data_IF_398724236503
#
_entry.id   IF_398724236503
#
_cell.length_a   1.000
_cell.length_b   1.000
_cell.length_c   1.000
_cell.angle_alpha   90.00
_cell.angle_beta   90.00
_cell.angle_gamma   90.00
#
_symmetry.space_group_name_H-M   'P 1'
#
loop_
_entity.id
_entity.type
_entity.pdbx_description
1 polymer ?
#
# COMPACT_ATOMS: atom_id res chain seq x y z
N UNK A 1 7.99 22.89 1.97
CA UNK A 1 8.24 22.28 1.24
C UNK A 1 8.05 21.01 1.12
N UNK A 2 6.89 20.21 -0.05
CA UNK A 2 6.97 19.10 -0.30
C UNK A 2 7.72 18.13 -1.10
N UNK A 3 8.38 17.97 -0.85
CA UNK A 3 9.18 16.46 -1.61
C UNK A 3 8.88 14.82 -1.48
N UNK A 4 8.92 14.32 -2.55
CA UNK A 4 9.65 12.58 -2.39
C UNK A 4 10.62 12.35 -2.36
N UNK A 5 10.75 11.73 -0.77
CA UNK A 5 11.76 10.72 -0.72
C UNK A 5 11.20 9.15 -1.26
N UNK A 6 12.35 8.73 -2.12
CA UNK A 6 12.20 7.60 -2.60
C UNK A 6 13.63 6.56 -2.54
N UNK A 7 13.06 5.66 -2.41
CA UNK A 7 14.38 4.46 -2.21
C UNK A 7 14.36 3.08 -2.59
N UNK A 8 14.89 2.68 -3.69
CA UNK A 8 15.29 1.60 -4.53
C UNK A 8 15.65 0.35 -3.66
N UNK A 9 15.39 -0.04 -2.63
CA UNK A 9 15.62 -1.30 -1.88
C UNK A 9 15.42 -2.54 -2.40
N UNK A 10 16.21 -3.52 -1.47
CA UNK A 10 16.56 -4.88 -2.20
C UNK A 10 14.92 -5.18 -1.76
N UNK A 11 14.32 -6.18 -2.50
CA UNK A 11 12.92 -7.08 -2.89
C UNK A 11 11.74 -5.81 -2.63
N UNK A 12 11.58 -4.49 -2.54
CA UNK A 12 10.86 -3.67 -2.40
C UNK A 12 11.26 -2.05 -2.64
N UNK A 13 10.98 -1.16 -3.40
CA UNK A 13 10.98 -0.13 -3.54
C UNK A 13 10.50 1.09 -2.38
N UNK A 14 10.41 1.74 -1.58
CA UNK A 14 9.54 2.87 -1.01
C UNK A 14 9.96 4.09 -1.39
N UNK A 15 8.58 5.12 -1.11
CA UNK A 15 8.55 6.24 -1.15
C UNK A 15 7.57 6.84 -0.12
N UNK A 16 8.06 8.08 0.35
CA UNK A 16 7.39 8.93 0.92
C UNK A 16 7.09 10.59 0.50
N UNK A 17 6.04 11.33 0.48
CA UNK A 17 6.09 12.67 0.47
C UNK A 17 5.91 13.08 1.75
N UNK A 18 7.25 14.44 2.10
CA UNK A 18 7.17 14.92 3.34
C UNK A 18 7.06 16.47 3.29
N UNK A 19 6.16 16.32 4.07
CA UNK A 19 5.82 18.13 4.20
C UNK A 19 5.93 18.38 5.62
N UNK A 20 6.91 19.41 5.68
CA UNK A 20 7.31 20.20 7.29
C UNK A 20 8.23 18.84 8.18
N UNK A 21 8.65 18.45 7.67
CA UNK A 21 9.83 17.15 8.29
C UNK A 21 8.64 15.73 8.66
N UNK A 22 7.77 15.67 8.25
CA UNK A 22 6.52 14.81 8.54
C UNK A 22 5.65 14.11 6.92
N UNK A 23 6.09 12.40 7.23
CA UNK A 23 5.05 12.02 6.08
C UNK A 23 3.48 12.39 5.93
N UNK A 24 3.25 12.72 4.73
CA UNK A 24 1.64 13.69 4.17
C UNK A 24 1.12 12.19 3.16
N UNK A 25 2.27 10.95 2.61
CA UNK A 25 1.88 10.22 1.60
C UNK A 25 2.73 9.16 1.51
N UNK A 26 2.72 7.99 1.99
CA UNK A 26 3.47 6.87 1.43
C UNK A 26 3.16 5.25 0.69
N UNK A 27 4.13 5.03 -0.16
CA UNK A 27 4.27 3.77 -0.74
C UNK A 27 4.89 3.30 -0.72
N UNK A 28 4.46 1.21 -0.68
CA UNK A 28 5.53 0.25 -0.99
C UNK A 28 5.18 -0.36 -2.12
N UNK A 29 5.77 -0.49 -2.63
CA UNK A 29 6.10 -1.62 -4.43
C UNK A 29 7.20 -2.69 -4.33
N UNK A 30 6.39 -3.95 -4.13
CA UNK A 30 7.71 -5.02 -4.40
C UNK A 30 8.01 -5.01 -5.84
N UNK A 31 9.06 -5.71 -6.08
CA UNK A 31 9.34 -5.78 -6.99
C UNK A 31 8.96 -7.24 -8.29
N UNK A 32 8.60 -7.58 -9.01
CA UNK A 32 8.38 -8.29 -9.98
C UNK A 32 6.46 -8.39 -9.89
N UNK A 33 5.76 -7.43 -9.19
CA UNK A 33 4.25 -7.12 -9.06
C UNK A 33 4.22 -6.96 -10.99
N UNK A 34 2.57 -7.50 -11.18
CA UNK A 34 1.83 -6.76 -12.30
C UNK A 34 1.38 -5.05 -12.07
N UNK A 35 2.02 -4.48 -12.90
CA UNK A 35 1.68 -2.66 -11.86
C UNK A 35 -0.04 -2.21 -13.13
N UNK A 36 -0.42 -1.34 -11.81
CA UNK A 36 -1.47 -1.05 -13.15
C UNK A 36 -0.95 0.18 -13.91
N UNK A 37 -1.51 -0.07 -15.17
CA UNK A 37 -1.07 0.40 -16.45
C UNK A 37 -0.28 -0.16 -17.33
N UNK A 38 0.27 -1.38 -17.08
CA UNK A 38 0.64 -2.44 -17.58
C UNK A 38 -0.27 -3.08 -19.09
N UNK A 39 -0.27 -2.94 -20.02
CA UNK A 39 -0.47 -3.42 -21.47
C UNK A 39 0.35 -4.77 -22.11
N UNK A 40 -0.93 -5.79 -21.73
CA UNK A 40 0.34 -7.34 -22.18
C UNK A 40 -0.93 -8.26 -23.01
N UNK A 41 -0.62 -8.70 -23.51
CA UNK A 41 -0.78 -10.01 -24.52
C UNK A 41 -1.17 -11.44 -23.61
N UNK A 42 -2.35 -11.60 -23.87
CA UNK A 42 -3.03 -13.10 -23.04
C UNK A 42 -3.87 -13.53 -23.83
N UNK A 43 -4.47 -14.63 -23.11
CA UNK A 43 -5.89 -15.80 -23.46
C UNK A 43 -6.52 -15.70 -22.52
N UNK A 44 -7.74 -15.60 -22.65
CA UNK A 44 -9.00 -15.97 -22.34
C UNK A 44 -9.21 -18.01 -21.76
N UNK A 45 -8.69 -18.00 -20.93
CA UNK A 45 -8.62 -19.54 -20.41
C UNK A 45 -9.86 -19.73 -20.21
N UNK A 46 -10.98 -18.89 -19.14
CA UNK A 46 -12.18 -19.34 -18.56
C UNK A 46 -12.98 -17.99 -18.68
N UNK A 47 -14.26 -18.56 -18.74
CA UNK A 47 -15.54 -17.64 -18.72
C UNK A 47 -16.04 -18.00 -17.19
N UNK A 48 -16.10 -16.58 -16.40
CA UNK A 48 -16.77 -16.64 -15.17
C UNK A 48 -18.27 -15.88 -14.96
N UNK A 49 -18.88 -16.37 -14.12
CA UNK A 49 -20.23 -15.67 -13.95
C UNK A 49 -20.00 -14.00 -14.23
N UNK A 50 -21.12 -13.03 -13.89
CA UNK A 50 -21.55 -11.87 -14.05
C UNK A 50 -20.82 -11.13 -15.26
N UNK A 51 -20.12 -11.38 -16.60
CA UNK A 51 -19.39 -11.14 -17.52
C UNK A 51 -17.84 -10.77 -17.10
N UNK A 52 -17.47 -11.92 -16.50
CA UNK A 52 -16.24 -11.69 -15.93
C UNK A 52 -14.71 -12.91 -16.92
N UNK A 53 -14.35 -12.96 -16.68
CA UNK A 53 -13.11 -13.87 -17.28
C UNK A 53 -11.72 -14.22 -16.64
N UNK A 54 -11.13 -15.41 -17.03
CA UNK A 54 -9.88 -15.31 -16.18
C UNK A 54 -9.07 -15.19 -17.73
N UNK A 55 -7.68 -14.72 -17.52
CA UNK A 55 -6.90 -14.61 -18.64
C UNK A 55 -5.99 -14.44 -18.05
N UNK A 56 -5.04 -16.03 -18.91
CA UNK A 56 -3.42 -15.82 -18.39
C UNK A 56 -2.43 -14.70 -19.73
N UNK A 57 -1.65 -14.38 -18.98
CA UNK A 57 -0.84 -13.38 -19.50
C UNK A 57 0.32 -14.52 -20.46
N UNK A 58 0.51 -13.94 -21.23
CA UNK A 58 1.83 -14.44 -21.93
C UNK A 58 3.19 -14.37 -21.85
N UNK A 59 3.31 -13.48 -20.39
CA UNK A 59 4.48 -13.47 -19.61
C UNK A 59 4.22 -14.72 -18.20
N UNK A 60 3.27 -15.08 -18.32
CA UNK A 60 2.74 -15.79 -17.27
C UNK A 60 1.91 -15.17 -16.26
N UNK A 61 1.19 -15.54 -15.67
CA UNK A 61 -0.14 -15.46 -14.23
C UNK A 61 -0.92 -15.47 -14.99
N UNK A 62 -2.24 -14.98 -14.21
CA UNK A 62 -3.38 -14.84 -14.04
C UNK A 62 -3.77 -13.40 -14.05
N UNK A 63 -4.90 -12.79 -14.51
CA UNK A 63 -5.54 -11.78 -14.77
C UNK A 63 -7.02 -11.81 -15.05
N UNK A 64 -8.29 -11.24 -13.79
CA UNK A 64 -9.63 -10.81 -13.84
C UNK A 64 -9.73 -10.21 -14.77
N UNK A 65 -10.15 -10.75 -15.86
CA UNK A 65 -11.03 -9.79 -17.10
C UNK A 65 -12.79 -9.00 -16.20
N UNK A 66 -12.83 -8.12 -16.81
CA UNK A 66 -13.77 -7.57 -16.28
C UNK A 66 -14.29 -5.92 -16.46
N UNK A 67 -15.00 -5.73 -17.53
CA UNK A 67 -16.26 -6.65 -17.88
C UNK A 67 -15.20 -7.51 -19.43
N UNK A 68 -15.93 -8.95 -19.69
CA UNK A 68 -15.79 -9.62 -20.71
C UNK A 68 -16.53 -9.02 -21.98
N UNK A 69 -16.15 -8.65 -22.70
CA UNK A 69 -16.69 -7.87 -24.35
C UNK A 69 -17.87 -9.10 -24.88
N UNK A 70 -19.12 -8.69 -25.22
CA UNK A 70 -20.09 -9.54 -25.84
C UNK A 70 -19.37 -10.20 -26.85
N UNK A 71 -19.52 -11.81 -26.88
CA UNK A 71 -18.85 -12.58 -28.50
C UNK A 71 -17.79 -12.99 -27.81
N UNK A 72 -17.08 -12.71 -27.35
CA UNK A 72 -15.82 -12.95 -26.87
C UNK A 72 -15.88 -14.03 -26.45
N UNK A 73 -15.09 -15.25 -27.10
CA UNK A 73 -15.23 -16.74 -26.61
C UNK A 73 -13.59 -17.53 -25.97
N UNK A 74 -13.99 -18.43 -25.08
CA UNK A 74 -12.75 -19.02 -24.23
C UNK A 74 -12.00 -19.35 -25.41
N UNK A 75 -10.65 -19.37 -25.12
CA UNK A 75 -9.83 -19.38 -26.15
C UNK A 75 -9.04 -18.27 -26.91
N UNK A 76 -10.01 -17.51 -27.14
CA UNK A 76 -9.50 -16.14 -27.76
C UNK A 76 -8.60 -15.19 -26.78
N UNK A 77 -7.50 -14.93 -28.04
CA UNK A 77 -6.36 -13.99 -27.62
C UNK A 77 -6.91 -12.75 -27.59
N UNK A 78 -6.12 -11.60 -26.72
CA UNK A 78 -7.02 -10.34 -26.39
C UNK A 78 -5.26 -9.39 -26.03
N UNK A 79 -5.33 -8.48 -25.98
CA UNK A 79 -4.58 -7.49 -25.12
C UNK A 79 -5.14 -7.19 -23.91
N UNK A 80 -4.43 -6.74 -22.76
CA UNK A 80 -5.50 -6.54 -21.52
C UNK A 80 -4.39 -5.11 -21.39
N UNK A 81 -5.52 -4.05 -20.67
CA UNK A 81 -5.20 -3.13 -19.71
C UNK A 81 -5.23 -3.52 -18.07
N UNK A 82 -4.20 -3.32 -17.17
CA UNK A 82 -4.24 -3.36 -15.88
C UNK A 82 -5.09 -2.00 -15.39
N UNK A 83 -6.17 -2.30 -14.75
CA UNK A 83 -6.89 -1.45 -13.96
C UNK A 83 -6.55 -1.53 -12.23
N UNK A 84 -6.00 -2.50 -11.65
CA UNK A 84 -5.59 -2.85 -10.03
C UNK A 84 -4.93 -3.82 -10.17
N UNK A 85 -4.01 -3.82 -9.35
CA UNK A 85 -3.28 -4.85 -9.01
C UNK A 85 -3.43 -5.95 -7.80
N UNK A 86 -2.66 -7.07 -8.10
CA UNK A 86 -2.97 -8.26 -7.31
C UNK A 86 -3.57 -7.26 -5.72
N UNK A 87 -4.94 -8.22 -5.08
CA UNK A 87 -4.96 -7.58 -3.49
C UNK A 87 -4.84 -8.70 -2.77
N UNK A 88 -3.90 -8.57 -2.48
CA UNK A 88 -3.49 -10.32 -0.65
C UNK A 88 -4.40 -10.26 -0.02
N UNK A 89 -4.77 -10.94 0.05
CA UNK A 89 -6.40 -11.92 1.24
C UNK A 89 -5.91 -12.68 1.98
N UNK A 90 -6.21 -12.94 3.28
CA UNK A 90 -5.59 -14.51 3.74
C UNK A 90 -6.11 -15.42 3.00
N UNK A 91 -5.53 -16.51 2.73
CA UNK A 91 -6.26 -17.61 1.64
C UNK A 91 -5.80 -17.51 0.52
N UNK A 92 -6.42 -16.70 -0.29
CA UNK A 92 -6.60 -16.95 -2.28
C UNK A 92 -6.64 -14.89 -2.39
N UNK A 93 -5.61 -14.67 -2.38
CA UNK A 93 -5.48 -13.19 -3.53
C UNK A 93 -6.53 -12.84 -4.78
N UNK A 94 -6.96 -12.13 -4.46
CA UNK A 94 -7.70 -10.97 -5.53
C UNK A 94 -6.54 -10.97 -6.65
N UNK A 95 -6.92 -11.72 -8.02
CA UNK A 95 -6.04 -11.28 -9.09
C UNK A 95 -5.89 -10.14 -9.17
N UNK A 96 -5.16 -9.37 -10.41
CA UNK A 96 -5.33 -8.31 -10.86
C UNK A 96 -6.45 -8.40 -11.45
N UNK A 97 -6.85 -7.18 -11.43
CA UNK A 97 -7.95 -6.55 -13.14
C UNK A 97 -7.80 -6.26 -13.56
N UNK A 98 -8.17 -6.38 -14.92
CA UNK A 98 -8.15 -5.90 -16.22
C UNK A 98 -9.22 -5.85 -17.18
N UNK A 99 -8.77 -4.52 -17.84
CA UNK A 99 -9.87 -4.19 -18.80
C UNK A 99 -9.22 -4.96 -19.96
N UNK A 100 -9.74 -5.31 -21.73
CA UNK A 100 -9.59 -5.17 -22.66
C UNK A 100 -8.71 -3.46 -23.16
N UNK A 101 -7.68 -3.42 -23.71
CA UNK A 101 -6.75 -2.54 -24.10
C UNK A 101 -7.17 -1.61 -24.42
N UNK A 102 -7.30 -0.48 -24.96
CA UNK A 102 -7.87 0.58 -26.25
C UNK A 102 -6.51 0.41 -27.13
N UNK A 103 -7.46 0.36 -28.45
CA UNK A 103 -6.62 -0.42 -29.74
C UNK A 103 -5.37 0.69 -29.90
N UNK A 104 -5.12 1.46 -29.29
CA UNK A 104 -3.87 2.36 -29.74
C UNK A 104 -2.85 2.17 -28.25
N UNK A 105 -3.60 1.29 -27.58
CA UNK A 105 -2.99 1.16 -26.34
C UNK A 105 -1.32 0.17 -26.53
N UNK A 106 -0.05 1.02 -25.92
CA UNK A 106 1.24 0.37 -26.32
C UNK A 106 1.87 -0.48 -25.19
N UNK A 107 1.90 -2.01 -25.83
CA UNK A 107 2.34 -3.32 -24.86
C UNK A 107 3.51 -2.60 -23.97
N UNK A 108 3.61 -2.86 -23.11
CA UNK A 108 4.93 -2.74 -21.95
C UNK A 108 4.19 -2.65 -20.73
N UNK A 109 5.14 -2.28 -19.32
CA UNK A 109 4.80 -2.54 -17.83
C UNK A 109 4.46 -1.16 -17.71
N UNK A 110 3.30 -1.10 -17.00
CA UNK A 110 3.05 0.10 -15.96
C UNK A 110 3.86 0.87 -15.19
N UNK A 111 3.36 1.97 -15.21
CA UNK A 111 4.52 2.85 -14.48
C UNK A 111 5.04 2.02 -12.64
N UNK A 112 6.22 2.09 -13.01
CA UNK A 112 6.51 1.76 -11.07
C UNK A 112 6.49 2.50 -10.18
N UNK A 113 7.37 2.49 -9.36
CA UNK A 113 6.96 3.62 -7.94
C UNK A 113 7.53 5.36 -8.15
N UNK A 114 8.50 4.70 -8.79
CA UNK A 114 9.07 5.69 -8.93
C UNK A 114 8.63 6.59 -10.15
N UNK A 115 8.40 5.90 -11.41
CA UNK A 115 7.27 6.75 -12.03
C UNK A 115 6.22 7.50 -11.45
N UNK A 116 5.57 6.45 -10.97
CA UNK A 116 4.41 7.21 -10.37
C UNK A 116 5.06 8.41 -9.61
N UNK A 117 5.82 8.42 -8.91
CA UNK A 117 5.78 9.91 -8.20
C UNK A 117 6.32 11.05 -8.77
N UNK A 118 7.25 10.36 -9.47
CA UNK A 118 7.61 11.93 -10.57
C UNK A 118 6.60 12.15 -11.45
N UNK A 119 5.25 11.61 -11.75
CA UNK A 119 4.37 12.08 -12.20
C UNK A 119 2.83 13.10 -11.27
N UNK A 120 3.63 13.07 -9.84
CA UNK A 120 2.51 13.64 -9.16
C UNK A 120 3.22 15.00 -9.08
N UNK A 121 4.31 15.67 -9.97
CA UNK A 121 4.91 17.48 -9.91
C UNK A 121 5.39 17.75 -8.88
N UNK A 122 5.29 17.06 -7.60
CA UNK A 122 6.18 16.79 -6.78
C UNK A 122 8.16 16.93 -7.12
N UNK A 123 8.86 17.47 -6.52
CA UNK A 123 10.07 17.27 -6.86
C UNK A 123 10.78 15.73 -6.04
N UNK A 124 11.57 14.83 -7.14
CA UNK A 124 11.63 13.37 -6.18
C UNK A 124 13.23 13.11 -6.05
N UNK A 125 13.40 12.70 -4.75
CA UNK A 125 14.84 12.62 -4.45
C UNK A 125 15.16 10.78 -3.84
N UNK A 126 15.99 10.62 -4.56
CA UNK A 126 16.65 9.55 -4.48
C UNK A 126 17.52 9.24 -3.28
N UNK A 127 17.18 8.33 -2.36
CA UNK A 127 17.91 8.15 -1.05
C UNK A 127 19.21 7.27 -1.38
N UNK A 128 20.22 7.36 -0.92
CA UNK A 128 21.57 6.45 -0.89
C UNK A 128 21.71 6.21 0.40
N UNK A 129 22.12 4.38 0.42
CA UNK A 129 22.47 3.89 1.79
C UNK A 129 23.54 4.61 3.12
N UNK A 130 24.17 5.19 2.14
CA UNK A 130 25.11 5.88 2.72
C UNK A 130 25.18 6.83 3.84
N UNK A 131 24.08 7.74 3.31
CA UNK A 131 23.26 8.43 3.75
C UNK A 131 22.67 8.71 4.68
N UNK A 132 21.99 10.35 5.60
CA UNK A 132 21.55 9.99 6.93
C UNK A 132 20.11 9.41 5.92
N UNK A 133 19.72 8.86 7.15
CA UNK A 133 17.87 8.00 7.09
C UNK A 133 16.93 8.71 6.92
N UNK A 134 16.96 9.81 5.86
CA UNK A 134 15.88 11.21 5.69
C UNK A 134 14.71 10.31 5.74
N UNK A 135 14.09 9.26 5.08
CA UNK A 135 12.55 8.51 5.22
C UNK A 135 12.53 7.99 7.40
N UNK A 136 13.36 7.71 7.93
CA UNK A 136 13.44 7.36 9.04
C UNK A 136 13.36 8.39 10.29
N UNK A 137 13.92 9.72 9.88
CA UNK A 137 13.96 10.91 10.00
C UNK A 137 12.61 11.47 9.87
N UNK A 138 11.75 11.20 9.13
CA UNK A 138 10.06 11.81 8.74
C UNK A 138 9.16 10.46 9.01
N UNK A 139 9.87 9.91 10.04
CA UNK A 139 8.84 9.00 10.60
C UNK A 139 8.44 7.69 9.95
N UNK A 140 9.21 6.85 9.03
CA UNK A 140 9.35 5.78 8.64
C UNK A 140 8.70 5.07 9.55
N UNK A 141 9.61 4.25 10.16
CA UNK A 141 9.28 3.19 11.39
C UNK A 141 8.30 3.31 11.96
N UNK A 142 7.57 4.79 13.04
CA UNK A 142 6.18 4.80 13.23
C UNK A 142 5.04 4.86 11.84
N UNK A 143 5.44 5.12 10.95
CA UNK A 143 4.19 5.00 10.01
C UNK A 143 4.23 3.26 10.08
N UNK A 144 5.02 2.14 9.88
CA UNK A 144 5.23 0.81 9.86
C UNK A 144 4.72 0.44 11.11
N UNK A 145 5.31 1.18 12.56
CA UNK A 145 4.26 0.35 13.75
C UNK A 145 2.41 0.68 13.65
N UNK A 146 2.28 1.78 12.99
CA UNK A 146 1.13 2.34 13.04
C UNK A 146 0.36 1.25 12.08
N UNK A 147 1.03 1.19 10.73
CA UNK A 147 0.08 0.05 9.60
C UNK A 147 0.22 -1.29 10.17
N UNK A 148 0.80 -2.00 11.42
CA UNK A 148 1.42 -3.16 12.15
C UNK A 148 0.17 -2.86 13.14
N UNK A 149 0.14 -2.53 14.00
CA UNK A 149 -0.88 -1.81 15.17
C UNK A 149 -2.15 -1.64 15.30
N UNK A 150 -2.08 -0.94 14.12
CA UNK A 150 -3.43 -0.37 14.03
C UNK A 150 -3.77 0.83 14.69
N UNK A 151 -2.56 1.41 15.58
CA UNK A 151 -2.76 2.20 16.67
C UNK A 151 -2.33 3.87 16.26
N UNK A 152 -3.20 4.57 16.07
CA UNK A 152 -2.90 5.48 15.56
C UNK A 152 -3.15 7.26 16.57
N UNK A 153 -2.22 7.75 16.87
CA UNK A 153 -2.04 8.89 18.26
C UNK A 153 -2.55 10.26 17.24
N UNK A 154 -3.78 11.22 17.25
CA UNK A 154 -3.47 12.12 17.06
C UNK A 154 -3.72 13.18 18.01
N UNK A 155 -3.41 13.57 19.39
CA UNK A 155 -2.93 14.23 20.13
C UNK A 155 -4.27 14.51 21.26
N UNK A 156 -5.70 14.58 20.32
CA UNK A 156 -6.88 14.41 21.16
C UNK A 156 -7.50 12.68 21.53
N UNK A 157 -7.15 11.83 20.92
CA UNK A 157 -7.11 10.50 20.86
C UNK A 157 -6.42 9.50 20.13
N UNK A 158 -6.85 8.39 20.27
CA UNK A 158 -6.42 7.46 19.21
C UNK A 158 -7.18 6.79 18.29
N UNK A 159 -6.64 6.49 17.07
CA UNK A 159 -7.61 5.63 16.27
C UNK A 159 -7.44 4.22 16.37
N UNK A 160 -7.87 3.07 15.78
CA UNK A 160 -7.58 1.88 15.95
C UNK A 160 -8.23 1.44 14.44
N UNK A 161 -7.19 1.31 14.08
CA UNK A 161 -7.51 0.80 11.96
C UNK A 161 -7.43 -0.75 12.40
N UNK A 162 -8.52 -1.14 11.57
CA UNK A 162 -8.32 -2.90 11.54
C UNK A 162 -8.72 -2.87 9.82
N UNK A 163 -7.77 -3.54 9.31
CA UNK A 163 -8.18 -4.16 7.88
C UNK A 163 -8.81 -5.30 8.14
N UNK A 164 -9.97 -5.41 7.34
CA UNK A 164 -10.82 -6.71 7.29
C UNK A 164 -11.32 -6.92 5.54
N UNK A 165 -11.56 -8.14 5.65
CA UNK A 165 -11.64 -8.57 4.00
C UNK A 165 -12.74 -8.19 3.49
N UNK A 166 -13.74 -7.34 4.02
CA UNK A 166 -14.55 -6.64 3.47
C UNK A 166 -13.68 -4.82 3.66
N UNK A 167 -13.82 -4.41 4.20
CA UNK A 167 -13.26 -3.11 4.43
C UNK A 167 -12.43 -2.51 5.38
N UNK A 168 -11.72 -1.81 5.50
CA UNK A 168 -10.76 -1.01 6.53
C UNK A 168 -11.73 -0.31 7.60
N UNK A 169 -11.38 -0.52 8.47
CA UNK A 169 -12.06 -0.04 9.87
C UNK A 169 -11.21 0.59 10.43
N UNK A 170 -11.84 2.42 11.07
CA UNK A 170 -11.62 3.00 12.21
C UNK A 170 -12.34 3.21 13.30
N UNK A 171 -12.19 2.85 14.59
CA UNK A 171 -12.77 3.00 15.64
C UNK A 171 -11.93 4.61 16.57
N UNK A 172 -12.60 5.02 16.95
CA UNK A 172 -12.34 6.19 17.27
C UNK A 172 -12.22 6.18 19.43
N UNK A 173 -11.01 6.72 19.68
CA UNK A 173 -10.89 6.32 21.33
C UNK A 173 -10.83 8.24 21.57
N UNK A 174 -11.32 8.52 22.41
CA UNK A 174 -10.74 9.94 23.06
C UNK A 174 -11.75 10.14 24.20
N UNK A 175 -11.38 11.33 25.09
CA UNK A 175 -11.93 11.98 26.55
C UNK A 175 -13.11 12.71 25.67
N UNK A 176 -14.36 13.26 26.67
CA UNK A 176 -14.97 14.24 25.64
C UNK A 176 -14.30 15.24 25.59
N UNK A 177 -15.12 16.68 25.82
CA UNK A 177 -16.09 16.59 24.59
C UNK A 177 -16.48 15.73 23.11
N UNK A 178 -17.20 15.10 22.49
CA UNK A 178 -17.07 14.33 21.78
C UNK A 178 -17.13 14.68 20.21
N UNK A 179 -17.55 16.05 20.39
CA UNK A 179 -17.67 16.57 18.89
C UNK A 179 -16.29 17.27 18.89
N UNK A 180 -15.30 18.10 18.96
CA UNK A 180 -14.22 18.77 18.76
C UNK A 180 -13.62 17.45 18.42
N UNK A 181 -13.56 15.66 19.46
CA UNK A 181 -12.74 14.30 19.52
C UNK A 181 -13.04 13.82 17.59
N UNK A 182 -13.96 13.73 17.99
CA UNK A 182 -14.82 13.65 16.08
C UNK A 182 -14.20 14.57 15.20
N UNK A 183 -14.07 15.94 15.00
CA UNK A 183 -13.67 16.71 14.15
C UNK A 183 -12.11 16.17 14.53
N UNK A 184 -11.73 16.00 15.25
CA UNK A 184 -10.01 15.98 15.14
C UNK A 184 -9.49 14.92 14.48
N UNK A 185 -10.45 13.53 14.76
CA UNK A 185 -10.24 12.31 14.19
C UNK A 185 -10.95 12.09 13.16
N UNK A 186 -11.93 12.71 12.23
CA UNK A 186 -12.13 12.94 10.70
C UNK A 186 -10.91 13.31 9.76
N UNK A 187 -10.04 14.47 10.12
CA UNK A 187 -8.83 14.74 9.69
C UNK A 187 -7.72 13.77 10.25
N UNK A 188 -7.29 13.31 11.25
CA UNK A 188 -6.50 11.89 11.49
C UNK A 188 -6.92 10.66 10.75
N UNK A 189 -7.99 10.21 10.44
CA UNK A 189 -8.98 9.23 8.82
C UNK A 189 -8.26 9.44 8.01
N UNK A 190 -8.82 10.92 7.71
CA UNK A 190 -8.39 11.20 6.18
C UNK A 190 -6.49 11.03 5.83
N UNK A 191 -5.99 12.21 6.94
CA UNK A 191 -4.52 11.85 6.87
C UNK A 191 -3.87 10.66 6.54
N UNK A 192 -4.50 9.44 8.05
CA UNK A 192 -3.88 7.92 7.53
C UNK A 192 -4.49 7.01 6.40
N UNK A 193 -5.88 7.81 6.03
CA UNK A 193 -5.67 7.00 4.11
C UNK A 193 -4.83 7.47 3.36
N UNK A 194 -4.55 8.78 3.21
CA UNK A 194 -3.60 9.38 2.46
C UNK A 194 -1.98 8.36 2.68
N UNK A 195 -1.38 8.68 4.09
CA UNK A 195 -0.37 8.43 4.64
C UNK A 195 -0.75 6.65 4.74
N UNK A 196 -1.14 5.45 4.61
CA UNK A 196 -1.09 4.24 4.67
C UNK A 196 -1.84 3.86 3.17
N UNK A 197 -1.91 4.81 2.39
CA UNK A 197 -2.63 4.43 0.72
C UNK A 197 -3.72 3.54 0.72
N UNK A 198 -4.50 3.86 1.75
CA UNK A 198 -5.80 3.03 2.05
C UNK A 198 -7.03 3.06 1.19
N UNK A 199 -7.53 2.11 0.38
CA UNK A 199 -8.53 2.44 -0.80
C UNK A 199 -9.47 1.29 -0.49
N UNK A 200 -10.83 1.56 -1.13
CA UNK A 200 -11.56 0.45 -1.41
C UNK A 200 -12.80 0.72 0.10
N UNK A 201 -13.41 0.14 0.14
CA UNK A 201 -14.41 0.35 1.36
C UNK A 201 -13.57 1.13 2.69
N UNK A 202 -14.24 1.85 3.19
CA UNK A 202 -13.79 1.99 4.41
C UNK A 202 -15.18 2.59 5.68
N UNK A 203 -14.81 2.11 6.95
CA UNK A 203 -15.81 2.43 7.90
C UNK A 203 -14.88 3.05 9.18
N UNK A 204 -15.85 4.72 9.74
CA UNK A 204 -15.31 5.50 10.73
C UNK A 204 -16.15 5.24 11.96
N UNK A 205 -15.91 4.87 12.74
CA UNK A 205 -16.76 4.67 14.09
C UNK A 205 -16.69 5.94 14.95
N UNK A 206 -17.16 7.08 14.54
CA UNK A 206 -17.24 8.05 15.54
C UNK A 206 -18.16 7.87 16.83
N UNK A 207 -17.81 8.38 18.16
CA UNK A 207 -18.59 8.12 19.31
C UNK A 207 -20.01 8.96 19.22
N UNK A 208 -20.69 9.14 20.05
CA UNK A 208 -22.41 8.97 19.43
C UNK A 208 -22.41 11.04 19.97
N UNK A 209 -22.59 11.59 18.58
CA UNK A 209 -22.93 12.57 18.59
C UNK A 209 -24.63 13.47 18.23
N UNK A 210 -25.00 13.85 19.23
CA UNK A 210 -26.21 14.26 19.27
C UNK A 210 -26.70 16.01 18.42
N UNK A 211 -27.25 15.67 17.75
CA UNK A 211 -28.48 16.45 16.59
C UNK A 211 -27.17 16.27 15.24
N UNK A 212 -27.91 17.28 14.05
CA UNK A 212 -27.26 16.68 12.80
C UNK A 212 -26.48 17.83 12.89
N UNK A 213 -26.03 18.87 13.35
CA UNK A 213 -24.77 20.06 13.31
C UNK A 213 -23.52 19.86 13.43
N UNK A 214 -23.61 18.91 14.97
CA UNK A 214 -22.02 18.11 15.10
C UNK A 214 -21.59 17.06 13.76
N UNK A 215 -22.80 15.89 13.69
CA UNK A 215 -22.50 15.19 12.47
C UNK A 215 -21.95 15.41 11.23
N UNK A 216 -22.82 16.99 10.71
CA UNK A 216 -22.16 17.64 9.92
C UNK A 216 -21.39 17.85 9.73
N UNK A 217 -20.78 18.91 10.74
CA UNK A 217 -18.72 19.10 11.19
C UNK A 217 -17.99 18.44 10.65
N UNK A 218 -18.07 17.07 11.84
CA UNK A 218 -17.34 16.14 11.33
C UNK A 218 -17.22 15.15 9.79
N UNK A 219 -18.30 15.65 9.08
CA UNK A 219 -18.22 15.09 7.79
C UNK A 219 -17.50 16.36 6.67
N UNK A 220 -17.79 17.35 7.13
CA UNK A 220 -16.97 18.56 6.62
C UNK A 220 -15.62 18.23 6.56
N UNK A 221 -15.17 18.72 7.89
CA UNK A 221 -13.81 18.20 8.79
C UNK A 221 -13.21 17.48 7.39
N UNK A 222 -13.76 16.15 7.02
CA UNK A 222 -13.07 14.80 6.57
C UNK A 222 -13.29 15.20 4.88
N UNK A 223 -14.09 15.97 4.65
CA UNK A 223 -14.22 16.21 3.20
C UNK A 223 -12.97 17.10 2.51
N UNK A 224 -12.68 18.12 4.19
CA UNK A 224 -11.52 19.26 3.90
C UNK A 224 -10.09 18.65 3.74
N UNK A 225 -10.17 17.39 4.68
CA UNK A 225 -8.58 16.76 4.62
C UNK A 225 -8.53 15.92 3.37
N UNK A 226 -9.73 15.14 3.31
CA UNK A 226 -9.04 13.93 2.37
C UNK A 226 -10.08 14.60 0.74
N UNK A 227 -8.71 14.41 -0.09
CA UNK A 227 -8.57 14.77 -1.31
C UNK A 227 -9.65 14.22 -2.31
N UNK A 228 -10.68 14.08 -2.97
CA UNK A 228 -11.13 13.35 -4.22
C UNK A 228 -10.21 12.60 -5.12
N UNK A 229 -10.81 11.40 -5.59
CA UNK A 229 -12.02 10.60 -5.91
C UNK A 229 -12.51 9.77 -4.49
N UNK A 230 -13.77 10.00 -3.92
CA UNK A 230 -14.17 9.05 -3.02
C UNK A 230 -15.86 9.87 -2.57
N UNK A 231 -16.63 8.75 -2.27
CA UNK A 231 -17.73 9.10 -1.87
C UNK A 231 -17.88 8.63 -0.61
N UNK A 232 -18.78 9.13 -0.03
CA UNK A 232 -19.42 8.76 1.76
C UNK A 232 -20.99 8.94 2.04
N UNK A 233 -21.16 8.39 2.72
CA UNK A 233 -22.41 8.37 3.29
C UNK A 233 -22.16 9.63 4.79
N UNK A 234 -23.22 10.19 5.09
CA UNK A 234 -23.54 10.78 6.48
C UNK A 234 -23.21 10.42 7.71
N UNK A 235 -22.46 11.17 8.27
CA UNK A 235 -22.66 10.29 9.75
C UNK A 235 -23.67 10.16 10.12
N UNK A 236 -24.23 8.98 10.75
CA UNK A 236 -25.74 8.14 11.05
C UNK A 236 -26.28 8.65 11.96
N UNK A 237 -26.99 7.84 12.90
CA UNK A 237 -27.90 8.30 14.43
C UNK A 237 -26.81 7.27 15.42
N UNK A 238 -25.39 6.93 15.01
CA UNK A 238 -25.15 5.89 16.14
C UNK A 238 -23.71 5.91 15.79
N UNK A 239 -22.86 7.46 14.85
CA UNK A 239 -21.69 7.68 14.90
C UNK A 239 -21.02 7.05 13.63
N UNK A 240 -21.35 6.36 13.06
CA UNK A 240 -21.01 5.49 11.83
C UNK A 240 -21.14 6.12 10.50
N UNK A 241 -19.73 6.18 9.67
CA UNK A 241 -19.80 7.39 8.43
C UNK A 241 -18.58 5.44 7.10
N UNK A 242 -19.40 5.67 6.40
CA UNK A 242 -18.53 4.64 5.41
C UNK A 242 -18.26 5.59 4.54
N UNK A 243 -16.59 5.64 3.53
CA UNK A 243 -15.76 5.88 2.47
C UNK A 243 -15.88 4.68 1.47
N UNK A 244 -16.39 5.09 0.58
CA UNK A 244 -15.75 4.34 -0.91
C UNK A 244 -14.49 4.72 -1.82
N UNK A 245 -13.52 4.92 -1.83
CA UNK A 245 -12.21 5.31 -2.66
C UNK A 245 -11.97 4.35 -3.75
N UNK A 246 -11.33 4.63 -5.00
CA UNK A 246 -10.63 3.57 -5.66
C UNK A 246 -9.30 3.16 -5.25
N UNK A 247 -9.19 1.74 -5.33
CA UNK A 247 -8.49 0.62 -4.56
C UNK A 247 -7.59 0.06 -5.72
N UNK A 248 -6.67 0.51 -6.64
CA UNK A 248 -5.73 0.38 -7.86
C UNK A 248 -4.68 -0.92 -7.51
N UNK A 249 -4.41 -0.54 -5.97
CA UNK A 249 -3.65 -1.39 -5.00
C UNK A 249 -3.67 -1.71 -3.34
N UNK A 250 -2.86 -3.03 -3.15
CA UNK A 250 -3.17 -2.61 -1.50
C UNK A 250 -2.09 -1.93 -1.15
N UNK A 251 -2.81 -1.20 0.38
CA UNK A 251 -2.32 -0.38 0.76
C UNK A 251 -1.22 -0.81 2.02
N UNK A 252 -0.41 -0.13 2.46
CA UNK A 252 0.41 -0.65 3.71
C UNK A 252 0.33 -1.70 4.48
N UNK A 253 -0.76 -1.22 5.50
CA UNK A 253 -1.24 -2.32 6.31
C UNK A 253 -1.93 -3.76 5.67
N UNK A 254 -2.75 -3.73 4.49
CA UNK A 254 -2.49 -5.17 3.86
C UNK A 254 -1.56 -5.58 3.36
N UNK A 255 -0.48 -5.19 2.69
CA UNK A 255 1.10 -5.14 2.24
C UNK A 255 1.77 -6.01 3.99
N UNK A 256 1.96 -5.36 4.90
CA UNK A 256 2.65 -6.08 6.01
C UNK A 256 1.58 -7.00 6.58
N UNK A 257 0.41 -6.69 6.95
CA UNK A 257 -0.41 -7.78 7.59
C UNK A 257 -0.57 -9.04 6.99
N UNK A 258 0.03 -9.20 5.46
CA UNK A 258 -0.21 -10.55 4.26
C UNK A 258 0.98 -11.12 4.59
N UNK A 259 2.29 -10.87 4.44
CA UNK A 259 3.55 -11.01 4.68
C UNK A 259 4.52 -10.29 5.78
N UNK A 260 4.36 -10.35 6.79
CA UNK A 260 4.90 -9.58 7.78
C UNK A 260 6.39 -10.38 7.71
N UNK A 261 6.58 -11.83 7.39
CA UNK A 261 8.24 -11.92 7.87
C UNK A 261 8.71 -11.75 6.57
N UNK A 262 8.23 -11.38 5.04
CA UNK A 262 8.94 -11.07 4.02
C UNK A 262 9.20 -9.42 4.44
N UNK A 263 8.27 -8.68 5.18
CA UNK A 263 8.28 -7.10 4.98
C UNK A 263 9.81 -7.31 6.07
N UNK A 264 9.76 -7.59 7.35
CA UNK A 264 10.67 -7.86 7.98
C UNK A 264 12.11 -8.22 7.70
N UNK A 265 11.75 -9.42 7.04
CA UNK A 265 13.20 -9.68 6.27
C UNK A 265 13.74 -8.57 5.10
N UNK A 266 12.46 -7.82 4.40
CA UNK A 266 13.45 -6.66 3.43
C UNK A 266 13.96 -5.17 4.33
N UNK A 267 13.15 -5.15 5.78
CA UNK A 267 13.63 -4.35 6.51
C UNK A 267 15.07 -4.60 7.13
N UNK A 268 15.17 -5.56 7.12
CA UNK A 268 16.71 -6.12 8.05
C UNK A 268 17.61 -5.63 6.87
N UNK A 269 17.59 -5.95 5.29
CA UNK A 269 18.28 -5.81 4.41
C UNK A 269 18.67 -4.42 4.32
N UNK A 270 17.59 -3.54 4.36
CA UNK A 270 17.65 -2.44 4.59
C UNK A 270 18.50 -1.56 5.60
N UNK A 271 18.40 -2.47 6.85
CA UNK A 271 19.03 -1.90 8.37
C UNK A 271 20.32 -2.22 7.70
N UNK A 272 20.75 -3.86 7.55
CA UNK A 272 22.57 -4.48 7.00
C UNK A 272 22.61 -3.15 5.41
N UNK A 273 21.82 -2.86 4.74
CA UNK A 273 22.92 -1.84 3.90
C UNK A 273 23.18 -0.19 4.39
N UNK A 274 22.83 -0.06 5.44
CA UNK A 274 23.41 1.26 6.16
C UNK A 274 24.43 1.09 7.69
N UNK A 275 24.41 -0.49 7.43
CA UNK A 275 25.65 -0.54 8.32
C UNK A 275 27.00 -0.18 7.83
N UNK A 276 27.59 0.50 9.19
CA UNK A 276 28.84 0.76 8.36
C UNK A 276 29.97 -0.05 7.93
N UNK A 277 30.84 0.31 7.60
CA UNK A 277 31.93 -0.22 7.04
C UNK A 277 33.01 -1.12 8.20
N UNK A 278 32.74 -2.63 8.24
CA UNK A 278 33.51 -2.91 9.37
C UNK A 278 33.17 -4.33 9.22
N UNK A 279 33.79 -5.17 10.41
CA UNK A 279 34.36 -6.75 10.53
C UNK A 279 33.36 -7.56 9.96
N UNK A 280 33.07 -8.47 9.16
CA UNK A 280 32.46 -9.28 8.77
C UNK A 280 30.99 -9.62 10.18
N UNK A 281 30.11 -9.09 9.66
CA UNK A 281 28.98 -9.45 10.83
C UNK A 281 28.37 -10.37 10.91
N UNK A 282 28.38 -11.51 11.26
CA UNK A 282 27.34 -13.02 11.47
C UNK A 282 25.87 -12.74 12.13
N UNK A 283 24.88 -12.47 11.46
CA UNK A 283 23.81 -12.11 11.42
C UNK A 283 22.70 -13.39 11.79
N UNK A 284 22.35 -13.27 13.41
CA UNK A 284 21.51 -14.53 13.88
C UNK A 284 20.15 -14.04 14.02
N UNK A 285 18.99 -14.87 13.03
CA UNK A 285 17.73 -14.85 13.26
C UNK A 285 16.77 -15.73 13.53
N UNK A 286 15.77 -15.85 13.71
CA UNK A 286 15.12 -16.43 13.76
C UNK A 286 14.78 -17.49 12.38
N UNK A 287 13.83 -18.64 12.83
CA UNK A 287 14.03 -19.85 11.84
C UNK A 287 13.30 -19.13 10.21
N UNK A 288 12.25 -18.63 10.96
CA UNK A 288 11.49 -17.88 9.76
C UNK A 288 12.11 -17.13 8.65
N UNK A 289 12.76 -16.27 9.70
CA UNK A 289 13.47 -14.63 8.60
C UNK A 289 14.26 -15.63 8.17
N UNK A 290 15.80 -16.51 8.89
CA UNK A 290 16.14 -17.30 8.11
C UNK A 290 16.16 -18.27 6.95
N UNK A 291 15.16 -18.75 6.66
CA UNK A 291 13.83 -19.97 6.06
C UNK A 291 13.77 -18.45 4.70
N UNK A 292 13.21 -17.44 5.06
CA UNK A 292 12.57 -16.36 4.19
C UNK A 292 13.94 -16.05 3.24
N UNK A 293 14.93 -15.92 3.99
CA UNK A 293 16.22 -15.14 3.07
C UNK A 293 17.10 -16.07 2.04
N UNK A 294 17.03 -17.26 2.67
CA UNK A 294 17.88 -18.58 1.96
C UNK A 294 17.20 -18.57 0.64
N UNK A 295 15.65 -18.58 0.89
CA UNK A 295 15.14 -18.38 -0.05
C UNK A 295 14.91 -17.76 -1.44
N UNK A 296 14.98 -16.47 -0.96
CA UNK A 296 15.65 -15.71 -2.12
C UNK A 296 17.14 -14.86 -2.24
N UNK A 297 17.87 -15.87 -3.11
CA UNK A 297 19.23 -15.89 -3.13
C UNK A 297 19.63 -14.57 -3.87
N UNK A 298 18.54 -14.17 -5.09
CA UNK A 298 19.13 -12.60 -5.64
C UNK A 298 18.74 -11.36 -4.55
N UNK A 299 18.02 -11.55 -3.29
CA UNK A 299 17.80 -10.49 -2.48
C UNK A 299 19.62 -10.70 -1.61
N UNK A 300 20.11 -11.85 -1.33
CA UNK A 300 21.48 -12.24 -0.60
C UNK A 300 22.47 -11.94 -1.36
N UNK A 301 22.51 -12.15 -2.72
CA UNK A 301 23.36 -11.53 -3.71
C UNK A 301 23.76 -9.79 -4.17
N UNK A 302 22.47 -9.20 -3.80
CA UNK A 302 21.74 -7.49 -3.74
C UNK A 302 22.82 -6.79 -2.63
N UNK A 303 22.45 -8.09 -1.72
CA UNK A 303 23.02 -7.00 -0.18
C UNK A 303 24.45 -7.32 -0.34
N UNK A 304 25.13 -8.37 -0.96
CA UNK A 304 26.28 -8.71 -0.68
C UNK A 304 27.13 -7.98 -2.16
N UNK A 305 26.52 -7.69 -2.64
CA UNK A 305 26.93 -6.61 -3.94
C UNK A 305 26.96 -5.50 -3.69
N UNK A 306 25.72 -4.39 -3.05
CA UNK A 306 25.84 -3.16 -2.53
C UNK A 306 26.81 -2.86 -1.38
N UNK A 307 27.11 -3.76 -0.26
CA UNK A 307 27.52 -3.80 0.57
C UNK A 307 28.91 -4.06 0.79
N UNK A 308 29.62 -4.71 -0.48
CA UNK A 308 30.82 -5.59 -0.73
C UNK A 308 31.47 -6.18 0.01
N UNK A 309 30.34 -6.91 0.80
CA UNK A 309 30.51 -8.28 2.02
C UNK A 309 29.89 -8.98 1.60
N UNK A 310 30.22 -10.27 2.14
CA UNK A 310 29.68 -11.31 1.60
C UNK A 310 28.33 -11.87 3.17
N UNK A 311 27.13 -11.97 2.91
CA UNK A 311 26.24 -11.88 4.23
C UNK A 311 25.77 -13.24 4.70
N UNK A 312 26.53 -13.15 5.91
CA UNK A 312 26.64 -14.45 7.29
C UNK A 312 25.58 -14.24 7.45
N UNK A 313 24.39 -15.84 7.81
CA UNK A 313 23.58 -15.80 8.51
C UNK A 313 23.25 -16.70 9.39
N UNK A 314 23.45 -17.16 10.33
CA UNK A 314 22.95 -18.32 11.64
C UNK A 314 21.97 -18.37 11.80
N UNK A 315 21.00 -19.63 11.80
CA UNK A 315 19.60 -20.12 12.09
C UNK A 315 20.06 -19.88 13.78
N UNK A 316 19.02 -18.89 14.28
CA UNK A 316 19.11 -19.42 16.09
C UNK A 316 18.24 -20.50 16.57
#
# INVERSE_FOLDING_TARGET
>A
MSEWLYEAGIGEARAALVEDGRIVQAAIELTATLTVGTVAAGRLVELLPGRQGRVTLASGGDVLLAPVPKGMTQGSALTILVTREAIPERGRSKLPKAVVAPEDAVPGPGPDLRARIAATGFPVRELLSHQPDDLEAAGWSELLDEAVTGEIGFGAGVLRMTPTPAMTLFDVDGSPPHEPLSIAAARAVAESILRHGIGGSIGIDFPTLEGKGPRQAVAEALDAALPLPFERTAVNGFGFLQIVRPRPRASIPERLGIDPIGARARALLRQWEREPPGPAVVHRLSGTLYDRLMANPDWRDAIARRTGRPLQLERA
#
